data_IF_828395940077
#
_entry.id   IF_828395940077
#
_cell.length_a   1.000
_cell.length_b   1.000
_cell.length_c   1.000
_cell.angle_alpha   90.00
_cell.angle_beta   90.00
_cell.angle_gamma   90.00
#
_symmetry.space_group_name_H-M   'P 1'
#
loop_
_entity.id
_entity.type
_entity.pdbx_description
1 polymer ?
#
# COMPACT_ATOMS: atom_id res chain seq x y z
N UNK A 1 5.36 -57.65 9.40
CA UNK A 1 5.60 -56.96 11.13
C UNK A 1 4.37 -55.74 10.37
N UNK A 2 3.09 -56.21 11.15
CA UNK A 2 2.34 -55.14 11.25
C UNK A 2 2.72 -53.45 11.60
N UNK A 3 2.37 -52.94 10.80
CA UNK A 3 2.58 -51.26 10.87
C UNK A 3 1.45 -50.99 12.20
N UNK A 4 1.88 -50.37 12.93
CA UNK A 4 1.61 -49.92 14.12
C UNK A 4 0.84 -49.06 13.81
N UNK A 5 -0.78 -48.79 13.93
CA UNK A 5 -1.83 -47.60 13.60
C UNK A 5 -1.87 -46.58 14.28
N UNK A 6 -0.68 -45.22 13.98
CA UNK A 6 -0.88 -44.16 15.16
C UNK A 6 -2.07 -43.93 14.75
N UNK A 7 -3.32 -44.15 16.28
CA UNK A 7 -4.12 -43.80 16.51
C UNK A 7 -4.25 -41.84 16.72
N UNK A 8 -5.27 -41.82 15.32
CA UNK A 8 -5.25 -40.31 15.03
C UNK A 8 -5.78 -39.99 16.08
N UNK A 9 -5.01 -38.45 16.66
CA UNK A 9 -5.46 -37.58 17.46
C UNK A 9 -6.98 -36.89 17.10
N UNK A 10 -7.26 -36.25 18.43
CA UNK A 10 -9.00 -35.48 17.90
C UNK A 10 -8.16 -34.39 17.69
N UNK A 11 -8.94 -33.92 16.58
CA UNK A 11 -9.02 -32.43 15.62
C UNK A 11 -7.70 -32.73 14.74
N UNK A 12 -7.02 -33.98 14.40
CA UNK A 12 -6.26 -33.99 13.30
C UNK A 12 -6.91 -34.03 12.04
N UNK A 13 -6.33 -32.68 10.97
CA UNK A 13 -6.26 -32.88 9.61
C UNK A 13 -5.63 -32.61 8.57
N UNK A 14 -5.64 -32.65 7.48
CA UNK A 14 -4.61 -32.35 6.63
C UNK A 14 -4.51 -30.74 6.47
N UNK A 15 -3.36 -30.32 6.91
CA UNK A 15 -2.73 -28.96 7.29
C UNK A 15 -2.43 -28.12 6.39
N UNK A 16 -1.78 -29.04 5.58
CA UNK A 16 -0.74 -28.11 4.60
C UNK A 16 -1.43 -27.24 3.11
N UNK A 17 -2.55 -27.98 2.55
CA UNK A 17 -3.28 -27.63 1.80
C UNK A 17 -3.92 -25.81 2.32
N UNK A 18 -4.46 -26.05 3.63
CA UNK A 18 -4.89 -25.22 4.69
C UNK A 18 -3.78 -23.92 4.81
N UNK A 19 -2.78 -24.48 5.30
CA UNK A 19 -1.66 -23.42 5.50
C UNK A 19 -1.45 -22.83 4.21
N UNK A 20 -1.08 -23.56 3.21
CA UNK A 20 -0.54 -22.89 2.10
C UNK A 20 -1.76 -21.84 1.10
N UNK A 21 -3.22 -22.00 1.31
CA UNK A 21 -4.18 -21.33 1.15
C UNK A 21 -4.11 -19.99 1.51
N UNK A 22 -4.06 -20.39 3.11
CA UNK A 22 -4.35 -18.75 3.78
C UNK A 22 -2.98 -17.78 3.73
N UNK A 23 -1.79 -18.83 3.40
CA UNK A 23 -0.17 -18.31 3.21
C UNK A 23 -0.71 -17.15 1.78
N UNK A 24 -0.90 -17.98 0.92
CA UNK A 24 -1.35 -17.31 -0.84
C UNK A 24 -2.22 -16.30 -0.64
N UNK A 25 -3.30 -16.12 0.01
CA UNK A 25 -4.46 -15.39 0.43
C UNK A 25 -3.56 -13.97 1.28
N UNK A 26 -3.03 -14.39 2.55
CA UNK A 26 -2.65 -13.27 3.42
C UNK A 26 -1.39 -12.32 2.28
N UNK A 27 -0.20 -13.46 1.78
CA UNK A 27 0.61 -12.44 0.74
C UNK A 27 -0.11 -12.01 -0.22
N UNK A 28 -1.07 -12.16 -1.01
CA UNK A 28 -1.80 -10.90 -1.57
C UNK A 28 -2.44 -9.88 -0.88
N UNK A 29 -3.05 -9.77 0.05
CA UNK A 29 -3.19 -9.26 1.34
C UNK A 29 -2.17 -8.34 1.37
N UNK A 30 -1.26 -8.70 1.68
CA UNK A 30 -0.09 -8.10 2.29
C UNK A 30 0.72 -7.48 0.95
N UNK A 31 0.88 -8.13 -0.59
CA UNK A 31 1.02 -6.97 -1.28
C UNK A 31 0.49 -6.11 -1.88
N UNK A 32 -0.84 -5.96 -1.45
CA UNK A 32 -2.03 -4.87 -1.88
C UNK A 32 -1.33 -3.89 -0.74
N UNK A 33 -1.58 -4.24 0.29
CA UNK A 33 -1.16 -3.22 1.63
C UNK A 33 0.41 -2.60 1.57
N UNK A 34 0.97 -3.19 0.91
CA UNK A 34 2.89 -2.97 0.43
C UNK A 34 2.25 -1.65 -0.54
N UNK A 35 1.29 -1.74 -1.64
CA UNK A 35 1.06 -1.05 -2.47
C UNK A 35 0.34 0.45 -2.31
N UNK A 36 -0.29 0.26 -1.24
CA UNK A 36 -1.22 0.97 -0.49
C UNK A 36 0.50 2.19 0.62
N UNK A 37 1.21 1.32 0.99
CA UNK A 37 2.03 2.11 1.81
C UNK A 37 3.06 2.74 1.25
N UNK A 38 3.66 2.03 -0.07
CA UNK A 38 4.62 2.99 -0.96
C UNK A 38 3.66 4.01 -1.86
N UNK A 39 2.46 4.00 -2.50
CA UNK A 39 2.08 5.09 -2.92
C UNK A 39 2.02 6.21 -1.79
N UNK A 40 1.31 6.17 -0.63
CA UNK A 40 1.54 7.43 0.51
C UNK A 40 2.56 7.67 0.95
N UNK A 41 4.13 7.26 0.78
CA UNK A 41 4.97 7.24 0.94
C UNK A 41 5.08 8.11 -0.65
N UNK A 42 5.08 7.77 -1.41
CA UNK A 42 5.49 8.27 -2.49
C UNK A 42 4.78 9.79 -3.01
N UNK A 43 3.56 9.66 -2.86
CA UNK A 43 2.51 10.90 -2.39
C UNK A 43 3.03 12.03 -1.55
N UNK A 44 3.73 11.27 -0.11
CA UNK A 44 4.19 12.43 0.70
C UNK A 44 5.82 12.95 0.48
N UNK A 45 6.50 12.30 0.05
CA UNK A 45 7.86 12.31 -0.81
C UNK A 45 7.28 13.63 -2.45
N UNK A 46 6.87 13.42 -2.87
CA UNK A 46 6.20 14.39 -4.07
C UNK A 46 5.39 15.69 -3.55
N UNK A 47 4.52 15.69 -2.26
CA UNK A 47 4.08 16.82 -1.62
C UNK A 47 5.16 17.93 -1.07
N UNK A 48 5.92 16.87 -0.38
CA UNK A 48 7.15 17.98 0.29
C UNK A 48 8.60 18.23 -0.33
N UNK A 49 8.39 17.84 -2.13
CA UNK A 49 9.10 18.20 -2.82
C UNK A 49 8.60 19.26 -4.34
N UNK A 50 7.05 19.81 -3.82
CA UNK A 50 6.57 20.67 -4.60
C UNK A 50 7.03 21.89 -4.24
N UNK A 51 7.26 22.20 -5.76
CA UNK A 51 7.70 23.53 -6.05
C UNK A 51 6.58 23.80 -7.18
N UNK A 52 6.39 25.52 -7.11
CA UNK A 52 5.62 26.35 -8.12
C UNK A 52 7.06 26.93 -8.65
N UNK A 53 6.65 26.88 -10.29
CA UNK A 53 7.38 27.07 -10.96
C UNK A 53 6.47 28.20 -11.80
N UNK A 54 7.27 29.55 -11.38
CA UNK A 54 6.53 30.79 -12.01
C UNK A 54 7.22 31.59 -12.84
N UNK A 55 6.96 31.13 -14.17
CA UNK A 55 7.62 31.43 -15.17
C UNK A 55 7.42 33.38 -15.45
N UNK A 56 8.50 33.47 -15.68
CA UNK A 56 8.82 35.22 -16.06
C UNK A 56 8.20 35.32 -17.61
N UNK A 57 7.78 36.53 -17.70
CA UNK A 57 7.53 37.69 -19.09
C UNK A 57 8.69 37.38 -19.62
N UNK A 58 9.02 37.70 -20.86
CA UNK A 58 10.82 37.97 -21.63
C UNK A 58 10.53 39.36 -21.90
N UNK A 59 11.42 39.38 -21.61
CA UNK A 59 12.16 41.22 -21.45
C UNK A 59 11.84 41.97 -20.14
N UNK A 60 11.83 41.13 -18.95
CA UNK A 60 11.61 41.59 -17.72
C UNK A 60 13.14 42.76 -17.32
N UNK A 61 13.35 43.81 -16.89
CA UNK A 61 14.94 44.61 -16.18
C UNK A 61 15.21 43.63 -15.39
N UNK A 62 16.36 43.92 -14.69
CA UNK A 62 16.37 43.85 -13.47
C UNK A 62 15.66 43.99 -12.03
N UNK A 63 15.72 45.22 -12.26
CA UNK A 63 14.88 46.09 -10.92
C UNK A 63 13.80 44.89 -11.52
N UNK A 64 12.65 45.19 -11.88
CA UNK A 64 10.91 44.09 -12.50
C UNK A 64 11.56 42.90 -11.75
N UNK A 65 12.32 42.20 -12.31
CA UNK A 65 12.64 41.11 -12.14
C UNK A 65 12.48 40.74 -9.88
N UNK A 66 13.89 41.81 -9.48
CA UNK A 66 13.95 41.53 -8.36
C UNK A 66 12.37 42.26 -7.86
N UNK A 67 11.91 42.87 -8.27
CA UNK A 67 10.28 43.44 -7.91
C UNK A 67 9.76 42.62 -7.20
N UNK A 68 9.45 41.54 -8.34
CA UNK A 68 8.38 39.97 -8.19
C UNK A 68 9.02 39.22 -7.31
N UNK A 69 10.38 38.91 -7.15
CA UNK A 69 10.84 38.35 -6.34
C UNK A 69 11.00 39.01 -4.84
N UNK A 70 10.82 39.75 -4.34
CA UNK A 70 10.52 40.97 -3.28
C UNK A 70 8.90 40.15 -3.09
N UNK A 71 8.20 40.41 -3.87
CA UNK A 71 6.75 39.99 -3.78
C UNK A 71 6.43 38.54 -3.65
N UNK A 72 7.37 37.74 -3.84
CA UNK A 72 7.19 36.55 -3.91
C UNK A 72 7.37 35.66 -2.15
N UNK A 73 8.36 36.57 -1.99
CA UNK A 73 9.44 36.38 -0.71
C UNK A 73 8.18 36.61 0.54
N UNK A 74 7.22 37.24 0.17
CA UNK A 74 6.69 37.96 1.05
C UNK A 74 5.23 37.29 1.03
N UNK A 75 4.68 36.20 0.34
CA UNK A 75 3.90 35.44 0.75
C UNK A 75 4.09 34.69 1.90
N UNK A 76 2.67 34.52 2.44
CA UNK A 76 2.88 33.41 3.75
C UNK A 76 2.42 31.97 3.13
N UNK A 77 2.27 31.43 2.53
CA UNK A 77 2.59 30.39 1.27
C UNK A 77 4.10 29.65 1.38
N UNK A 78 5.11 30.55 1.05
CA UNK A 78 6.65 30.51 0.84
C UNK A 78 7.14 29.80 2.03
N UNK A 79 7.86 28.66 1.31
CA UNK A 79 8.53 27.64 3.26
C UNK A 79 9.37 28.48 3.61
N UNK A 80 9.55 29.25 4.24
CA UNK A 80 10.97 29.73 5.42
C UNK A 80 11.26 28.84 6.26
N UNK A 81 11.00 27.72 6.28
CA UNK A 81 10.77 27.18 7.95
C UNK A 81 12.21 25.91 7.80
N UNK A 82 12.37 25.54 6.88
CA UNK A 82 12.58 24.32 6.11
C UNK A 82 14.36 23.87 5.76
N UNK A 83 14.99 24.89 5.40
CA UNK A 83 16.22 25.07 5.38
C UNK A 83 17.00 26.34 5.59
N UNK A 84 18.15 26.58 5.78
CA UNK A 84 19.10 27.80 5.56
C UNK A 84 18.99 28.19 4.14
N UNK A 85 18.48 27.63 2.83
CA UNK A 85 18.15 27.81 1.92
C UNK A 85 17.36 29.15 1.66
N UNK A 86 17.11 29.60 0.57
CA UNK A 86 16.32 30.99 0.10
C UNK A 86 15.19 29.84 -0.28
N UNK A 87 13.72 30.16 0.36
CA UNK A 87 12.42 29.01 -0.32
C UNK A 87 12.30 29.61 -1.76
N UNK A 88 13.26 30.30 -2.47
CA UNK A 88 13.19 30.95 -3.76
C UNK A 88 14.48 30.63 -4.40
N UNK A 89 13.92 30.22 -5.77
CA UNK A 89 15.53 29.69 -6.41
C UNK A 89 14.94 30.33 -7.26
N UNK A 90 15.83 31.51 -8.09
CA UNK A 90 16.12 31.70 -9.79
C UNK A 90 16.39 30.71 -10.36
N UNK A 91 15.80 30.90 -11.78
CA UNK A 91 16.69 29.73 -12.91
C UNK A 91 16.38 30.91 -14.29
N UNK A 92 17.47 30.72 -14.64
CA UNK A 92 17.65 31.17 -16.05
C UNK A 92 16.81 30.37 -16.82
N UNK A 93 16.59 30.99 -18.10
CA UNK A 93 16.02 29.94 -19.62
C UNK A 93 17.44 29.25 -20.02
N UNK A 94 18.72 29.90 -19.94
CA UNK A 94 20.02 28.99 -19.82
C UNK A 94 20.22 28.23 -19.27
N UNK A 95 19.94 28.10 -18.21
CA UNK A 95 20.06 27.59 -16.70
C UNK A 95 19.28 25.99 -17.17
N UNK A 96 17.97 26.56 -17.25
CA UNK A 96 16.81 25.52 -17.34
C UNK A 96 17.26 24.21 -19.08
N UNK A 97 17.62 25.17 -19.60
CA UNK A 97 17.99 24.23 -21.31
C UNK A 97 19.05 23.60 -21.01
N UNK A 98 20.38 24.03 -20.24
CA UNK A 98 21.27 23.19 -20.13
C UNK A 98 21.22 21.97 -19.42
N UNK A 99 19.80 22.30 -18.18
CA UNK A 99 19.87 21.16 -17.73
C UNK A 99 18.87 20.03 -18.17
N UNK A 100 17.85 20.67 -19.08
CA UNK A 100 17.06 19.97 -20.02
C UNK A 100 17.50 18.89 -20.91
N UNK A 101 18.34 19.74 -22.01
CA UNK A 101 19.68 18.94 -22.47
C UNK A 101 20.49 17.64 -21.82
N UNK A 102 20.91 17.72 -20.56
CA UNK A 102 21.85 17.37 -19.61
C UNK A 102 20.47 16.03 -19.31
N UNK A 103 19.60 16.30 -19.26
CA UNK A 103 18.47 15.21 -18.78
C UNK A 103 18.11 14.46 -19.62
N UNK A 104 17.30 15.13 -21.09
CA UNK A 104 17.23 14.20 -22.05
C UNK A 104 17.76 13.84 -23.23
N UNK A 105 19.57 14.18 -23.79
CA UNK A 105 19.83 14.35 -24.37
C UNK A 105 19.31 14.99 -25.71
N UNK A 106 18.61 15.84 -25.69
CA UNK A 106 17.86 16.15 -27.10
C UNK A 106 18.17 17.54 -26.70
N UNK A 107 19.30 18.65 -28.18
CA UNK A 107 18.93 19.94 -27.97
C UNK A 107 18.13 20.68 -28.69
N UNK A 108 16.81 20.63 -28.61
CA UNK A 108 15.69 21.59 -28.88
C UNK A 108 15.78 22.82 -29.62
N UNK A 109 17.19 23.57 -28.91
CA UNK A 109 17.51 24.76 -29.80
C UNK A 109 17.92 24.80 -30.89
N UNK A 110 18.47 23.51 -31.79
CA UNK A 110 19.02 23.05 -33.05
C UNK A 110 17.47 23.44 -33.97
N UNK A 111 16.63 23.12 -33.19
CA UNK A 111 15.22 23.32 -34.41
C UNK A 111 14.23 24.26 -34.23
N UNK A 112 14.69 25.01 -32.84
CA UNK A 112 13.92 26.25 -32.87
C UNK A 112 14.38 27.68 -33.11
N UNK A 113 15.78 27.41 -33.35
CA UNK A 113 16.75 28.77 -33.57
C UNK A 113 17.34 29.44 -32.37
N UNK A 114 16.64 29.73 -31.66
CA UNK A 114 16.39 30.08 -29.66
C UNK A 114 15.97 29.04 -29.18
N UNK A 115 16.27 29.82 -28.40
CA UNK A 115 15.43 29.08 -26.81
C UNK A 115 14.60 29.74 -26.34
N UNK A 116 13.59 28.75 -26.30
CA UNK A 116 12.00 29.07 -26.13
C UNK A 116 11.68 29.56 -24.68
N UNK A 117 12.47 28.96 -24.08
CA UNK A 117 12.15 28.87 -22.30
C UNK A 117 12.03 30.06 -22.06
N UNK A 118 11.38 30.12 -20.17
CA UNK A 118 11.39 30.92 -19.65
C UNK A 118 12.43 31.54 -18.80
N UNK A 119 12.70 32.54 -18.10
CA UNK A 119 13.24 32.54 -16.61
C UNK A 119 12.01 32.32 -15.90
N UNK A 120 12.57 31.35 -14.76
CA UNK A 120 11.66 31.04 -13.66
C UNK A 120 12.13 31.47 -12.09
N UNK A 121 11.23 31.61 -11.37
CA UNK A 121 11.14 31.09 -10.21
C UNK A 121 10.80 29.90 -9.70
N UNK A 122 11.56 29.37 -8.77
CA UNK A 122 11.30 27.71 -8.03
C UNK A 122 10.54 28.17 -6.62
N UNK A 123 9.44 28.17 -6.21
CA UNK A 123 9.27 28.56 -4.90
C UNK A 123 8.92 27.16 -4.34
N UNK A 124 8.89 26.78 -2.66
CA UNK A 124 9.02 25.85 -2.32
C UNK A 124 7.49 26.46 -1.34
N UNK A 125 6.39 25.47 -1.26
CA UNK A 125 5.35 25.73 -0.76
C UNK A 125 5.38 24.96 0.98
N UNK A 126 4.72 26.03 1.84
CA UNK A 126 4.44 25.13 3.03
C UNK A 126 3.55 23.73 3.05
N UNK A 127 3.73 22.94 3.46
CA UNK A 127 3.05 21.66 3.28
C UNK A 127 1.31 21.40 3.45
N UNK A 128 1.07 22.75 4.34
CA UNK A 128 -0.14 22.93 4.90
C UNK A 128 -1.09 23.66 3.86
N UNK A 129 -0.36 23.91 2.87
CA UNK A 129 -1.24 24.77 1.62
C UNK A 129 -1.25 23.52 0.25
N UNK A 130 -0.88 22.60 0.28
CA UNK A 130 -0.41 21.50 -0.50
C UNK A 130 -1.54 20.91 -0.97
N UNK A 131 -2.75 21.26 -0.55
CA UNK A 131 -4.41 20.64 -1.07
C UNK A 131 -4.42 21.37 -2.41
N UNK A 132 -5.24 20.55 -3.47
CA UNK A 132 -5.62 20.73 -4.58
C UNK A 132 -6.15 22.32 -5.19
N UNK A 133 -7.60 22.80 -3.78
CA UNK A 133 -7.92 23.62 -4.08
C UNK A 133 -7.12 25.09 -3.53
N UNK A 134 -6.36 24.20 -2.58
CA UNK A 134 -5.30 25.79 -2.22
C UNK A 134 -4.03 26.15 -3.22
N UNK A 135 -3.70 24.95 -3.93
CA UNK A 135 -2.34 25.01 -4.83
C UNK A 135 -3.10 25.66 -6.00
N UNK A 136 -4.35 25.92 -6.81
CA UNK A 136 -5.33 26.58 -7.53
C UNK A 136 -5.38 27.80 -7.21
N UNK A 137 -5.54 28.32 -5.89
CA UNK A 137 -6.02 29.79 -5.48
C UNK A 137 -4.78 30.01 -5.38
N UNK A 138 -4.03 29.79 -5.21
CA UNK A 138 -2.11 30.25 -5.01
C UNK A 138 -1.67 30.41 -6.59
N UNK A 139 -1.98 29.58 -7.98
CA UNK A 139 -1.33 29.87 -8.96
C UNK A 139 -2.26 30.86 -9.50
N UNK A 140 -3.40 30.90 -9.38
CA UNK A 140 -4.20 32.34 -10.08
C UNK A 140 -4.23 33.53 -9.43
N UNK A 141 -3.84 33.38 -8.10
CA UNK A 141 -2.96 34.70 -7.37
C UNK A 141 -1.49 35.35 -7.78
N UNK A 142 -1.21 34.19 -7.95
CA UNK A 142 0.63 34.57 -8.57
C UNK A 142 0.27 35.22 -9.97
N UNK A 143 -0.70 34.53 -10.69
CA UNK A 143 -0.64 34.30 -12.38
C UNK A 143 -1.30 35.88 -12.24
N UNK A 144 -1.58 36.51 -11.65
CA UNK A 144 -2.17 38.09 -11.97
C UNK A 144 -1.14 39.17 -11.51
N UNK A 145 0.40 38.27 -10.79
CA UNK A 145 0.78 39.49 -10.59
C UNK A 145 1.47 40.00 -11.98
N UNK A 146 2.19 40.90 -11.73
CA UNK A 146 2.91 41.89 -12.82
C UNK A 146 4.01 41.03 -13.15
N UNK A 147 4.88 41.11 -14.60
CA UNK A 147 5.76 40.12 -14.36
C UNK A 147 5.65 38.88 -14.61
N UNK A 148 4.71 38.10 -14.34
CA UNK A 148 4.25 36.97 -14.34
C UNK A 148 3.61 36.32 -15.53
N UNK A 149 4.64 35.34 -15.98
CA UNK A 149 3.82 34.76 -17.71
C UNK A 149 2.45 33.74 -17.18
N UNK A 150 2.93 32.61 -16.85
CA UNK A 150 2.45 31.45 -16.22
C UNK A 150 2.67 31.26 -14.50
N UNK A 151 1.76 30.07 -14.20
CA UNK A 151 2.52 29.37 -13.31
C UNK A 151 2.55 28.00 -13.27
N UNK A 152 3.67 27.31 -12.75
CA UNK A 152 3.32 25.60 -13.02
C UNK A 152 3.53 25.03 -11.75
N UNK A 153 2.69 24.06 -11.63
CA UNK A 153 3.10 22.83 -10.55
C UNK A 153 2.64 21.70 -10.87
N UNK A 154 3.31 20.49 -10.77
CA UNK A 154 2.81 18.88 -10.73
C UNK A 154 1.75 18.79 -10.21
N UNK A 155 0.78 18.93 -10.75
CA UNK A 155 -0.66 18.72 -10.13
C UNK A 155 -1.25 17.88 -11.22
N UNK A 156 -1.13 16.94 -11.87
CA UNK A 156 -1.36 16.23 -12.69
C UNK A 156 -1.25 14.33 -12.32
N UNK A 157 0.39 14.56 -11.69
CA UNK A 157 0.66 13.24 -11.61
C UNK A 157 0.24 13.05 -9.89
N UNK A 158 0.05 13.76 -9.20
CA UNK A 158 -0.90 13.56 -7.54
C UNK A 158 -2.14 12.47 -8.14
N UNK A 159 -2.70 13.97 -8.60
CA UNK A 159 -3.97 13.15 -9.09
C UNK A 159 -4.15 12.23 -9.61
N UNK A 160 -3.77 11.93 -10.63
CA UNK A 160 -3.39 10.80 -11.87
C UNK A 160 -3.17 9.60 -10.93
N UNK A 161 -1.89 9.79 -9.76
CA UNK A 161 -1.76 8.28 -9.03
C UNK A 161 -2.90 7.87 -8.22
N UNK A 162 -3.43 9.05 -7.68
CA UNK A 162 -4.79 8.81 -6.50
C UNK A 162 -6.05 8.12 -7.16
N UNK A 163 -6.20 8.02 -8.43
CA UNK A 163 -6.96 8.10 -9.04
C UNK A 163 -6.99 6.76 -10.10
N UNK A 164 -6.10 6.10 -10.10
CA UNK A 164 -5.82 4.81 -11.15
C UNK A 164 -5.43 3.77 -9.53
N UNK A 165 -4.76 4.20 -8.47
CA UNK A 165 -4.50 3.63 -7.44
C UNK A 165 -6.31 3.16 -6.32
N UNK A 166 -7.37 4.16 -6.86
CA UNK A 166 -8.38 3.17 -6.21
C UNK A 166 -9.41 2.41 -7.24
N UNK A 167 -9.20 3.03 -9.16
CA UNK A 167 -9.28 1.63 -9.61
C UNK A 167 -8.61 0.50 -9.58
N UNK A 168 -7.23 0.31 -8.85
CA UNK A 168 -6.46 -0.96 -9.10
C UNK A 168 -6.59 -1.09 -7.47
N UNK A 169 -7.13 -0.49 -6.35
CA UNK A 169 -7.55 -0.80 -5.33
C UNK A 169 -8.52 -1.53 -5.14
N UNK A 170 -9.88 -1.33 -6.01
CA UNK A 170 -11.18 -1.95 -5.88
C UNK A 170 -10.66 -3.13 -6.26
N UNK A 171 -10.47 -3.77 -7.70
CA UNK A 171 -9.91 -5.03 -8.53
C UNK A 171 -9.49 -5.46 -7.36
N UNK A 172 -8.15 -5.24 -6.75
CA UNK A 172 -7.41 -5.97 -6.08
C UNK A 172 -7.91 -6.38 -4.24
N UNK A 173 -9.01 -5.75 -4.20
CA UNK A 173 -9.95 -5.41 -2.96
C UNK A 173 -10.87 -7.36 -3.35
N UNK A 174 -11.48 -6.78 -4.69
CA UNK A 174 -12.52 -8.25 -5.16
C UNK A 174 -11.72 -9.53 -5.25
N UNK A 175 -10.28 -9.44 -6.02
CA UNK A 175 -9.56 -10.64 -5.81
C UNK A 175 -9.64 -11.10 -4.49
N UNK A 176 -9.14 -10.22 -3.32
CA UNK A 176 -8.48 -10.64 -2.03
C UNK A 176 -9.69 -11.19 -1.61
N UNK A 177 -10.96 -10.81 -1.78
CA UNK A 177 -12.80 -11.37 -1.36
C UNK A 177 -12.66 -12.61 -1.62
N UNK A 178 -12.50 -12.80 -2.88
CA UNK A 178 -12.28 -14.03 -3.75
C UNK A 178 -11.57 -14.78 -3.18
N UNK A 179 -10.00 -14.71 -2.66
CA UNK A 179 -9.07 -15.61 -2.28
C UNK A 179 -9.74 -15.88 -0.90
N UNK A 180 -10.10 -14.98 0.03
CA UNK A 180 -10.50 -15.68 1.16
C UNK A 180 -11.82 -16.22 1.08
N UNK A 181 -12.88 -16.23 0.05
CA UNK A 181 -13.76 -16.81 0.14
C UNK A 181 -13.42 -18.38 -0.26
N UNK A 182 -12.12 -18.53 -1.08
CA UNK A 182 -11.90 -20.10 -1.38
C UNK A 182 -11.04 -20.15 -0.70
N UNK A 183 -10.36 -19.70 0.55
CA UNK A 183 -9.96 -20.46 2.42
C UNK A 183 -10.99 -20.56 2.68
N UNK A 184 -11.76 -19.91 3.07
CA UNK A 184 -12.98 -20.44 3.72
C UNK A 184 -13.86 -21.69 3.17
N UNK A 185 -14.06 -21.51 2.14
CA UNK A 185 -14.72 -22.77 1.39
C UNK A 185 -13.65 -24.08 1.77
N UNK A 186 -12.53 -23.78 1.23
CA UNK A 186 -11.13 -25.46 1.29
C UNK A 186 -11.13 -25.60 3.38
N UNK A 187 -11.02 -24.68 3.81
CA UNK A 187 -10.91 -25.37 5.54
C UNK A 187 -12.82 -25.79 5.86
N UNK A 188 -13.67 -25.07 4.85
CA UNK A 188 -14.84 -26.11 5.50
C UNK A 188 -14.90 -27.48 4.99
N UNK A 189 -14.51 -27.52 3.73
CA UNK A 189 -14.52 -28.75 3.08
C UNK A 189 -13.39 -29.83 4.12
N UNK A 190 -12.08 -29.30 4.16
CA UNK A 190 -11.64 -29.94 5.00
C UNK A 190 -11.58 -30.54 6.67
N UNK A 191 -12.32 -29.68 6.94
CA UNK A 191 -12.68 -29.68 8.62
C UNK A 191 -14.22 -31.02 8.17
N UNK A 192 -14.97 -30.94 7.40
CA UNK A 192 -15.75 -31.33 7.25
C UNK A 192 -15.33 -33.24 6.66
N UNK A 193 -14.43 -33.66 6.36
CA UNK A 193 -13.68 -34.78 6.02
C UNK A 193 -12.74 -35.29 7.52
N UNK A 194 -12.31 -34.48 8.51
CA UNK A 194 -11.91 -34.87 9.54
C UNK A 194 -12.78 -34.94 10.64
N UNK A 195 -13.95 -34.38 10.64
CA UNK A 195 -15.42 -34.45 11.23
C UNK A 195 -15.75 -36.07 11.18
N UNK A 196 -15.70 -36.17 9.65
CA UNK A 196 -16.36 -37.40 9.13
C UNK A 196 -15.56 -38.79 9.65
N UNK A 197 -14.13 -38.10 9.36
CA UNK A 197 -13.45 -39.42 9.95
C UNK A 197 -12.97 -40.27 11.40
N UNK A 198 -13.52 -38.56 12.35
CA UNK A 198 -13.56 -39.00 13.92
C UNK A 198 -14.58 -39.22 14.19
N UNK A 199 -16.10 -39.33 13.30
CA UNK A 199 -17.47 -39.39 13.81
C UNK A 199 -17.60 -40.43 14.62
N UNK A 200 -17.35 -41.73 15.09
CA UNK A 200 -17.17 -42.33 16.31
C UNK A 200 -17.02 -41.88 17.41
N UNK A 201 -16.02 -41.29 17.51
CA UNK A 201 -15.28 -40.72 18.79
C UNK A 201 -16.16 -39.68 19.42
N UNK A 202 -16.56 -38.89 18.46
CA UNK A 202 -17.22 -37.57 18.41
C UNK A 202 -18.41 -37.62 18.90
N UNK A 203 -18.85 -38.76 18.82
CA UNK A 203 -20.23 -39.26 19.13
C UNK A 203 -20.09 -40.29 20.52
N UNK A 204 -19.34 -40.70 20.87
CA UNK A 204 -18.96 -41.34 21.68
C UNK A 204 -18.82 -40.45 22.96
N UNK A 205 -18.00 -39.40 22.66
CA UNK A 205 -18.29 -38.05 23.68
C UNK A 205 -19.32 -37.38 23.89
N UNK A 206 -20.25 -37.45 22.88
CA UNK A 206 -21.76 -36.56 22.93
C UNK A 206 -22.23 -37.48 23.64
N UNK A 207 -22.60 -38.89 23.70
CA UNK A 207 -23.04 -39.82 24.72
C UNK A 207 -23.09 -39.70 25.94
N UNK A 208 -21.83 -39.13 26.36
CA UNK A 208 -20.90 -39.39 27.63
C UNK A 208 -21.22 -37.72 28.34
N UNK A 209 -21.92 -37.12 27.80
CA UNK A 209 -22.69 -36.10 28.01
C UNK A 209 -21.42 -34.52 27.87
N UNK A 210 -20.25 -34.77 26.29
CA UNK A 210 -19.28 -33.81 26.64
C UNK A 210 -20.05 -32.59 25.65
N UNK A 211 -19.37 -31.48 26.88
CA UNK A 211 -19.97 -30.01 26.05
C UNK A 211 -19.76 -29.92 24.93
N UNK A 212 -20.45 -29.15 23.87
CA UNK A 212 -20.15 -28.84 22.97
C UNK A 212 -18.34 -28.07 21.92
N UNK A 213 -18.23 -27.26 23.11
CA UNK A 213 -16.88 -26.45 23.53
C UNK A 213 -15.81 -27.64 23.90
N UNK A 214 -16.14 -28.83 24.72
CA UNK A 214 -15.23 -29.37 24.45
C UNK A 214 -14.36 -29.99 23.24
N UNK A 215 -15.19 -30.27 22.56
CA UNK A 215 -15.40 -31.09 20.99
C UNK A 215 -14.07 -30.30 20.38
N UNK A 216 -14.94 -28.47 20.43
CA UNK A 216 -14.45 -27.90 18.98
C UNK A 216 -13.20 -27.51 19.55
N UNK A 217 -12.74 -27.74 21.12
CA UNK A 217 -11.02 -26.50 21.43
C UNK A 217 -10.18 -26.79 20.88
N UNK A 218 -10.03 -28.42 20.51
CA UNK A 218 -8.86 -29.15 19.88
C UNK A 218 -8.73 -28.69 18.25
N UNK A 219 -9.35 -28.53 17.92
CA UNK A 219 -9.81 -27.97 16.45
C UNK A 219 -9.50 -26.62 16.10
N UNK A 220 -10.00 -25.31 17.02
CA UNK A 220 -9.14 -23.99 17.47
C UNK A 220 -7.85 -23.84 17.84
N UNK A 221 -7.80 -24.80 18.64
CA UNK A 221 -6.38 -24.44 18.62
C UNK A 221 -5.18 -24.78 17.75
N UNK A 222 -5.83 -25.71 16.78
CA UNK A 222 -5.07 -26.26 15.40
C UNK A 222 -5.07 -25.32 13.93
N UNK A 223 -6.63 -24.56 14.75
CA UNK A 223 -6.50 -23.58 13.73
C UNK A 223 -5.69 -21.96 13.60
N UNK A 224 -5.72 -21.64 14.89
CA UNK A 224 -5.12 -20.83 15.54
C UNK A 224 -3.43 -21.08 15.07
N UNK A 225 -2.99 -21.89 15.17
CA UNK A 225 -1.56 -22.72 14.67
C UNK A 225 -1.11 -22.47 13.53
N UNK A 226 -2.66 -22.92 12.55
CA UNK A 226 -2.29 -22.47 11.33
C UNK A 226 -1.97 -21.38 10.62
N UNK A 227 -3.19 -20.22 11.64
CA UNK A 227 -3.24 -18.90 11.25
C UNK A 227 -1.89 -18.19 11.47
N UNK A 228 -1.15 -18.27 12.66
CA UNK A 228 -0.28 -17.96 12.64
C UNK A 228 1.22 -18.35 11.52
N UNK A 229 1.11 -19.80 11.32
CA UNK A 229 2.31 -19.76 10.80
C UNK A 229 1.94 -19.50 9.39
N UNK A 230 0.53 -19.59 8.93
CA UNK A 230 0.32 -18.85 7.43
C UNK A 230 1.18 -17.35 7.47
N UNK A 231 0.04 -16.88 8.57
CA UNK A 231 1.32 -15.45 8.55
C UNK A 231 2.30 -14.75 8.78
N UNK A 232 2.60 -16.02 9.44
CA UNK A 232 4.16 -15.71 9.77
C UNK A 232 4.86 -15.89 8.16
N UNK A 233 4.81 -17.13 7.58
CA UNK A 233 4.60 -17.42 6.11
C UNK A 233 4.84 -16.19 5.25
N UNK A 234 3.39 -15.78 4.86
CA UNK A 234 3.37 -14.81 4.45
C UNK A 234 4.30 -13.12 4.79
N UNK A 235 4.11 -13.20 5.94
CA UNK A 235 5.20 -11.66 6.84
C UNK A 235 6.65 -12.31 6.15
N UNK A 236 7.13 -13.51 5.93
CA UNK A 236 8.81 -13.64 5.43
C UNK A 236 8.57 -13.29 3.76
N UNK A 237 7.62 -13.90 2.94
CA UNK A 237 7.48 -13.81 1.69
C UNK A 237 7.47 -12.32 1.34
N UNK A 238 6.67 -11.65 2.02
CA UNK A 238 6.75 -10.16 1.80
C UNK A 238 8.15 -9.10 1.66
N UNK A 239 8.71 -9.88 2.94
CA UNK A 239 10.09 -9.39 3.60
C UNK A 239 10.95 -9.17 2.54
N UNK A 240 10.96 -11.13 1.92
CA UNK A 240 11.90 -11.33 0.41
C UNK A 240 11.66 -10.46 -0.43
N UNK A 241 10.17 -10.49 -0.47
CA UNK A 241 10.26 -9.19 -1.91
C UNK A 241 10.44 -7.90 -1.57
N UNK A 242 10.10 -7.30 -0.45
CA UNK A 242 10.87 -6.10 0.20
C UNK A 242 12.76 -6.05 -0.53
N UNK A 243 13.03 -7.05 0.27
CA UNK A 243 14.74 -7.02 -0.17
C UNK A 243 14.84 -7.07 -1.64
N UNK A 244 14.52 -8.04 -2.45
CA UNK A 244 14.48 -8.29 -3.64
C UNK A 244 14.40 -6.99 -4.67
N UNK A 245 13.11 -6.14 -4.18
CA UNK A 245 12.94 -5.13 -4.66
C UNK A 245 13.94 -3.93 -4.72
N UNK A 246 14.38 -3.80 -3.04
CA UNK A 246 15.59 -2.47 -2.71
C UNK A 246 17.03 -2.84 -3.26
N UNK A 247 17.20 -4.11 -3.60
CA UNK A 247 18.18 -4.21 -4.45
C UNK A 247 18.49 -4.14 -5.90
N UNK A 248 17.21 -4.13 -6.85
CA UNK A 248 17.14 -4.00 -7.94
C UNK A 248 16.50 -2.85 -8.15
N UNK A 249 16.40 -1.61 -7.14
CA UNK A 249 15.38 -0.64 -7.60
C UNK A 249 15.71 0.60 -6.57
N UNK A 250 16.56 0.87 -6.44
CA UNK A 250 17.50 2.05 -4.96
C UNK A 250 16.33 2.92 -4.93
N UNK A 251 15.67 3.31 -5.97
CA UNK A 251 14.52 4.81 -5.38
C UNK A 251 13.89 4.35 -4.50
N UNK A 252 13.47 2.87 -4.28
CA UNK A 252 12.54 2.18 -3.46
C UNK A 252 12.70 2.36 -2.13
N UNK A 253 14.55 2.45 -1.71
CA UNK A 253 14.36 2.84 -0.52
C UNK A 253 14.32 3.71 0.35
N UNK A 254 14.11 5.14 -0.35
CA UNK A 254 13.72 6.03 0.29
C UNK A 254 12.04 6.26 0.41
N UNK A 255 11.78 5.22 -0.45
CA UNK A 255 9.95 5.24 -0.07
C UNK A 255 9.53 4.18 1.16
N UNK A 256 10.76 3.78 1.82
CA UNK A 256 10.44 2.37 2.74
C UNK A 256 9.94 2.69 4.27
N UNK A 257 8.87 2.84 4.17
CA UNK A 257 8.60 3.43 6.11
C UNK A 257 8.68 1.71 6.50
N UNK A 258 9.72 2.24 7.48
CA UNK A 258 9.58 0.58 8.62
C UNK A 258 8.80 0.54 9.42
N UNK A 259 8.30 1.41 10.00
CA UNK A 259 7.32 1.56 11.43
C UNK A 259 6.04 0.74 10.46
N UNK A 260 5.44 1.27 9.54
CA UNK A 260 4.44 0.77 8.54
C UNK A 260 4.07 -0.61 7.71
N UNK A 261 5.85 -1.02 7.76
CA UNK A 261 5.97 -1.85 7.15
C UNK A 261 6.05 -3.22 8.01
N UNK A 262 6.35 -3.06 9.19
CA UNK A 262 6.12 -3.53 10.10
C UNK A 262 4.53 -4.12 10.83
N UNK A 263 3.72 -2.95 11.06
CA UNK A 263 2.67 -2.57 11.25
C UNK A 263 1.69 -3.66 10.22
N UNK A 264 2.09 -3.68 9.27
CA UNK A 264 1.59 -4.57 8.24
C UNK A 264 1.81 -5.98 8.45
N UNK A 265 2.94 -6.73 8.45
CA UNK A 265 3.06 -7.72 8.58
C UNK A 265 3.04 -7.95 10.23
N UNK A 266 2.47 -7.09 11.11
CA UNK A 266 1.94 -8.26 12.51
C UNK A 266 0.37 -7.57 12.21
N UNK A 267 -0.18 -7.15 11.08
CA UNK A 267 -1.70 -7.22 11.17
C UNK A 267 -2.01 -8.18 10.11
N UNK A 268 -1.30 -8.84 9.18
CA UNK A 268 -1.41 -10.38 8.59
C UNK A 268 -1.13 -11.23 9.45
N UNK A 269 -0.70 -11.49 10.34
CA UNK A 269 -1.07 -12.49 11.77
C UNK A 269 -1.84 -12.51 12.41
N UNK A 270 -2.61 -11.15 12.54
CA UNK A 270 -3.63 -10.96 12.99
C UNK A 270 -5.08 -11.78 12.15
N UNK A 271 -5.22 -10.92 10.80
CA UNK A 271 -6.01 -11.36 9.71
C UNK A 271 -5.63 -13.17 9.93
N UNK A 272 -4.90 -13.14 9.71
CA UNK A 272 -4.50 -14.78 9.38
C UNK A 272 -5.24 -15.79 10.47
N UNK A 273 -4.67 -15.19 11.67
CA UNK A 273 -5.49 -16.06 12.78
C UNK A 273 -6.69 -15.90 12.97
N UNK A 274 -7.35 -14.54 12.95
CA UNK A 274 -9.03 -13.88 12.69
C UNK A 274 -9.69 -14.99 11.46
N UNK A 275 -9.36 -14.92 9.94
CA UNK A 275 -10.01 -16.19 9.66
C UNK A 275 -9.54 -17.57 9.62
N UNK A 276 -8.48 -18.16 10.03
CA UNK A 276 -8.51 -19.57 10.48
C UNK A 276 -9.39 -20.23 11.54
N UNK A 277 -9.70 -19.22 12.41
CA UNK A 277 -10.49 -19.73 13.58
C UNK A 277 -11.56 -19.33 13.05
N UNK A 278 -12.35 -18.03 12.84
CA UNK A 278 -13.51 -17.70 12.23
C UNK A 278 -13.97 -19.10 11.60
N UNK A 279 -13.41 -19.22 10.74
CA UNK A 279 -13.78 -20.07 9.78
C UNK A 279 -13.63 -21.58 10.11
N UNK A 280 -12.91 -21.92 11.06
CA UNK A 280 -13.06 -23.29 11.81
C UNK A 280 -14.63 -23.49 12.67
N UNK A 281 -14.53 -22.00 13.66
CA UNK A 281 -15.59 -22.11 14.52
C UNK A 281 -17.12 -22.27 13.83
N UNK A 282 -17.27 -21.55 12.74
CA UNK A 282 -18.31 -21.96 11.77
C UNK A 282 -18.71 -22.92 11.22
N UNK A 283 -17.69 -23.56 10.50
CA UNK A 283 -17.56 -25.17 10.21
C UNK A 283 -18.16 -25.86 11.09
N UNK A 284 -17.69 -26.08 12.43
CA UNK A 284 -17.70 -27.46 13.35
C UNK A 284 -19.20 -26.78 13.76
N UNK A 285 -19.73 -25.29 14.32
CA UNK A 285 -21.03 -25.84 14.96
C UNK A 285 -21.84 -25.83 14.03
N UNK A 286 -21.66 -25.76 12.57
CA UNK A 286 -22.47 -26.20 11.24
C UNK A 286 -23.00 -27.53 11.50
N UNK A 287 -21.49 -27.94 11.23
CA UNK A 287 -21.76 -29.73 11.44
C UNK A 287 -22.16 -30.37 12.66
N UNK A 288 -21.89 -29.95 13.96
CA UNK A 288 -22.39 -30.48 15.14
C UNK A 288 -23.68 -30.08 15.57
N UNK A 289 -24.67 -29.17 14.62
CA UNK A 289 -26.05 -29.22 14.56
C UNK A 289 -26.38 -29.98 13.35
N UNK A 290 -25.61 -30.51 12.19
CA UNK A 290 -26.63 -31.65 11.86
C UNK A 290 -27.28 -32.59 12.29
N UNK A 291 -28.11 -33.37 11.81
CA UNK A 291 -29.08 -34.58 12.24
C UNK A 291 -28.80 -35.64 11.65
N UNK A 292 -28.67 -36.98 12.17
CA UNK A 292 -27.80 -38.16 12.20
C UNK A 292 -28.35 -38.29 10.70
N UNK A 293 -28.94 -38.18 10.00
CA UNK A 293 -29.92 -38.64 8.82
C UNK A 293 -29.08 -37.77 7.90
N UNK A 294 -28.45 -36.85 7.85
CA UNK A 294 -28.06 -35.86 7.20
C UNK A 294 -26.45 -36.47 6.76
N UNK A 295 -25.98 -37.20 7.63
CA UNK A 295 -24.74 -38.02 7.72
C UNK A 295 -24.77 -38.79 7.10
N UNK A 296 -25.31 -39.64 6.29
CA UNK A 296 -26.24 -41.09 5.99
C UNK A 296 -26.37 -40.41 4.64
#
# INVERSE_FOLDING_TARGET
VQKVNTRKKLGSYPSLGVVISITLALFVTGLFGMIIIYSQEFEKLVRENLRLEVYLKNGLTETQRKQVEKKLETLPYANKTLTNESPIKFVSKEEAAKKFIAETGEDFTKFYGDNPLHDAYLIKIHPQFHSDSSMLKIKKEMEKMAGVYQVSYVQDLVSSVNKNLTSIGLILAGMITLLLITVVLLINNTLRLALFSQRFLIRSMQLVGARKWFIQRPFLLRAFGYGILSGILASVFIWLLIKYANRNVEDLIVLQNKERTFSLMGSLLIVGVIVAVTSTFFSIRKYLKMSLDELY
#
